data_IF_944594281219
#
_entry.id   IF_944594281219
#
_cell.length_a   1.000
_cell.length_b   1.000
_cell.length_c   1.000
_cell.angle_alpha   90.00
_cell.angle_beta   90.00
_cell.angle_gamma   90.00
#
_symmetry.space_group_name_H-M   'P 1'
#
loop_
_entity.id
_entity.type
_entity.pdbx_description
1 polymer ?
#
# COMPACT_ATOMS: atom_id res chain seq x y z
N UNK A 1 17.76 -11.75 -1.01
CA UNK A 1 16.50 -11.62 -2.36
C UNK A 1 15.57 -11.11 -2.40
N UNK A 2 15.43 -10.40 -3.21
CA UNK A 2 14.68 -8.91 -3.19
C UNK A 2 12.74 -9.95 -3.67
N UNK A 3 11.69 -9.10 -3.37
CA UNK A 3 11.00 -9.38 -3.73
C UNK A 3 10.19 -9.05 -5.64
N UNK A 4 11.15 -7.98 -5.99
CA UNK A 4 11.42 -8.02 -7.19
C UNK A 4 11.70 -8.99 -8.10
N UNK A 5 12.96 -9.44 -7.33
CA UNK A 5 13.62 -10.61 -8.12
C UNK A 5 12.60 -12.12 -8.44
N UNK A 6 12.09 -12.17 -7.19
CA UNK A 6 11.23 -13.38 -7.19
C UNK A 6 10.25 -12.93 -8.64
N UNK A 7 9.25 -12.17 -8.14
CA UNK A 7 8.08 -11.64 -9.52
C UNK A 7 9.02 -12.12 -10.91
N UNK A 8 10.17 -11.72 -10.74
CA UNK A 8 10.95 -11.55 -12.10
C UNK A 8 11.11 -13.00 -12.78
N UNK A 9 11.27 -14.21 -11.73
CA UNK A 9 12.03 -15.32 -12.01
C UNK A 9 10.42 -16.17 -12.28
N UNK A 10 8.98 -15.56 -11.63
CA UNK A 10 8.23 -16.77 -12.20
C UNK A 10 7.43 -16.03 -12.84
N UNK A 11 7.37 -14.99 -13.32
CA UNK A 11 7.16 -14.40 -14.51
C UNK A 11 5.35 -14.04 -14.60
N UNK A 12 4.96 -14.06 -12.95
CA UNK A 12 3.86 -13.96 -12.67
C UNK A 12 3.32 -12.68 -11.99
N UNK A 13 3.66 -11.38 -12.33
CA UNK A 13 3.68 -10.04 -11.85
C UNK A 13 1.95 -10.30 -10.98
N UNK A 14 0.80 -10.78 -12.15
CA UNK A 14 -0.73 -10.79 -11.45
C UNK A 14 -0.77 -11.28 -10.22
N UNK A 15 -0.37 -12.25 -10.11
CA UNK A 15 -0.77 -13.18 -9.05
C UNK A 15 -0.18 -13.07 -7.47
N UNK A 16 1.56 -12.28 -8.24
CA UNK A 16 2.34 -11.50 -6.81
C UNK A 16 1.28 -10.44 -6.27
N UNK A 17 0.63 -9.76 -7.10
CA UNK A 17 -0.11 -8.14 -6.74
C UNK A 17 -1.38 -8.74 -6.05
N UNK A 18 -1.92 -9.88 -6.76
CA UNK A 18 -3.20 -10.68 -6.21
C UNK A 18 -2.85 -11.01 -4.82
N UNK A 19 -2.27 -11.62 -4.46
CA UNK A 19 -1.72 -12.67 -2.97
C UNK A 19 -1.34 -11.26 -2.03
N UNK A 20 -0.55 -10.14 -2.88
CA UNK A 20 -0.46 -9.18 -1.63
C UNK A 20 -1.75 -8.40 -1.32
N UNK A 21 -2.88 -8.24 -2.41
CA UNK A 21 -3.87 -7.85 -2.10
C UNK A 21 -4.98 -8.58 -0.88
N UNK A 22 -4.80 -9.73 -1.48
CA UNK A 22 -6.01 -10.70 -0.97
C UNK A 22 -5.25 -10.77 -0.04
N UNK A 23 -4.18 -10.89 0.78
CA UNK A 23 -3.95 -11.01 2.03
C UNK A 23 -3.85 -9.09 2.76
N UNK A 24 -3.99 -8.63 2.47
CA UNK A 24 -4.66 -7.17 3.18
C UNK A 24 -5.86 -7.23 3.10
N UNK A 25 -6.91 -7.77 1.59
CA UNK A 25 -8.39 -7.80 1.86
C UNK A 25 -8.79 -8.59 3.20
N UNK A 26 -8.12 -9.88 3.42
CA UNK A 26 -8.25 -11.08 4.34
C UNK A 26 -8.36 -10.53 5.84
N UNK A 27 -7.47 -9.61 6.08
CA UNK A 27 -7.05 -8.81 7.61
C UNK A 27 -8.23 -7.61 7.84
N UNK A 28 -8.94 -7.74 6.71
CA UNK A 28 -10.28 -6.31 7.12
C UNK A 28 -10.71 -7.07 7.70
N UNK A 29 -11.76 -8.26 7.54
CA UNK A 29 -12.50 -8.86 8.39
C UNK A 29 -12.08 -9.48 10.72
N UNK A 30 -10.92 -9.63 10.62
CA UNK A 30 -10.34 -9.38 11.88
C UNK A 30 -10.37 -8.45 12.36
N UNK A 31 -10.49 -6.94 12.21
CA UNK A 31 -10.15 -5.69 12.57
C UNK A 31 -11.83 -5.99 13.30
N UNK A 32 -13.07 -5.84 12.96
CA UNK A 32 -14.49 -5.96 13.85
C UNK A 32 -14.49 -7.48 14.77
N UNK A 33 -13.66 -8.54 14.29
CA UNK A 33 -13.54 -9.64 15.18
C UNK A 33 -12.80 -9.37 15.78
N UNK A 34 -12.08 -8.65 16.42
CA UNK A 34 -10.67 -8.85 17.09
C UNK A 34 -10.85 -8.44 18.30
N UNK A 35 -11.20 -9.32 19.42
CA UNK A 35 -11.44 -9.17 20.64
C UNK A 35 -10.55 -8.98 21.88
N UNK A 36 -9.07 -9.05 21.01
CA UNK A 36 -7.70 -8.26 21.95
C UNK A 36 -6.96 -7.64 21.18
N UNK A 37 -5.95 -7.19 21.45
CA UNK A 37 -4.96 -6.39 21.17
C UNK A 37 -4.35 -7.32 20.11
N UNK A 38 -3.87 -8.12 20.65
CA UNK A 38 -3.12 -9.50 20.05
C UNK A 38 -3.45 -9.96 18.51
N UNK A 39 -4.71 -10.01 18.90
CA UNK A 39 -5.56 -9.89 17.30
C UNK A 39 -5.38 -8.68 16.26
N UNK A 40 -5.60 -7.78 16.96
CA UNK A 40 -5.44 -6.12 15.76
C UNK A 40 -3.66 -6.16 15.58
N UNK A 41 -3.25 -6.46 16.67
CA UNK A 41 -1.72 -6.22 16.26
C UNK A 41 -1.00 -6.99 15.09
N UNK A 42 -1.22 -8.66 15.22
CA UNK A 42 -1.28 -9.61 14.48
C UNK A 42 -2.32 -9.05 12.82
N UNK A 43 -3.11 -8.63 12.77
CA UNK A 43 -3.87 -8.60 11.49
C UNK A 43 -3.02 -7.24 10.46
N UNK A 44 -2.71 -6.12 11.52
CA UNK A 44 -1.87 -5.28 11.17
C UNK A 44 -0.59 -5.87 10.60
N UNK A 45 0.15 -6.79 11.19
CA UNK A 45 1.56 -7.35 10.96
C UNK A 45 1.35 -7.64 9.48
N UNK A 46 0.20 -8.71 9.35
CA UNK A 46 -0.11 -9.26 8.16
C UNK A 46 -0.55 -8.06 6.85
N UNK A 47 -1.31 -7.37 7.15
CA UNK A 47 -1.78 -6.30 6.32
C UNK A 47 -0.31 -5.48 5.67
N UNK A 48 0.36 -5.21 6.76
CA UNK A 48 1.84 -4.58 6.40
C UNK A 48 3.00 -5.65 5.46
N UNK A 49 3.00 -7.03 5.40
CA UNK A 49 3.61 -7.83 4.83
C UNK A 49 2.39 -7.85 3.61
N UNK A 50 1.27 -7.69 3.52
CA UNK A 50 0.88 -7.63 2.11
C UNK A 50 0.96 -6.47 1.38
N UNK A 51 0.86 -5.36 2.09
CA UNK A 51 1.76 -4.27 1.28
C UNK A 51 2.91 -4.00 0.96
N UNK A 52 4.02 -5.00 1.62
CA UNK A 52 5.27 -5.04 0.92
C UNK A 52 5.34 -6.29 -0.01
N UNK A 53 4.48 -7.04 -0.48
CA UNK A 53 4.47 -8.09 -1.08
C UNK A 53 4.04 -7.69 -2.50
N UNK A 54 2.96 -6.73 -2.73
CA UNK A 54 1.91 -6.05 -3.61
C UNK A 54 2.87 -5.19 -4.41
N UNK A 55 3.46 -4.14 -3.65
CA UNK A 55 3.96 -2.97 -4.30
C UNK A 55 4.80 -2.92 -5.80
N UNK A 56 5.83 -3.96 -5.47
CA UNK A 56 6.12 -3.92 -6.91
C UNK A 56 5.96 -4.44 -7.54
N UNK A 57 5.41 -6.06 -7.56
CA UNK A 57 4.32 -6.46 -8.49
C UNK A 57 3.56 -5.30 -9.57
N UNK A 58 2.91 -4.88 -8.75
CA UNK A 58 1.91 -3.92 -9.12
C UNK A 58 2.79 -2.57 -10.30
N UNK A 59 3.29 -1.82 -9.11
CA UNK A 59 4.35 -0.75 -10.73
C UNK A 59 5.07 -1.50 -11.08
N UNK A 60 5.42 -2.42 -11.26
CA UNK A 60 5.89 -3.24 -12.74
C UNK A 60 5.12 -3.90 -13.65
N UNK A 61 4.04 -3.58 -12.85
CA UNK A 61 2.74 -4.07 -14.17
C UNK A 61 2.38 -2.96 -14.64
N UNK A 62 2.15 -1.88 -14.00
CA UNK A 62 1.86 -0.02 -14.71
C UNK A 62 2.91 -0.37 -15.73
N UNK A 63 3.74 -0.38 -15.30
CA UNK A 63 5.09 -0.02 -16.44
C UNK A 63 5.05 -0.89 -17.20
N UNK A 64 4.90 -2.18 -17.35
CA UNK A 64 4.86 -3.25 -18.75
C UNK A 64 3.67 -2.99 -19.67
N UNK A 65 2.09 -2.13 -19.26
CA UNK A 65 1.29 -2.12 -19.70
C UNK A 65 1.22 -0.75 -19.97
N UNK A 66 1.86 0.22 -19.87
CA UNK A 66 1.97 1.92 -20.41
C UNK A 66 3.16 2.04 -21.05
N UNK A 67 2.91 2.66 -22.42
CA UNK A 67 4.05 3.40 -23.36
C UNK A 67 4.88 3.84 -22.70
N UNK A 68 6.51 3.75 -22.95
CA UNK A 68 7.47 4.19 -22.24
C UNK A 68 7.36 6.08 -22.12
N UNK A 69 6.76 6.57 -23.10
CA UNK A 69 6.50 7.61 -22.93
C UNK A 69 5.41 8.65 -22.10
N UNK A 70 4.45 7.77 -21.57
CA UNK A 70 3.67 7.68 -20.56
C UNK A 70 3.70 7.19 -19.39
N UNK A 71 4.68 6.44 -18.92
CA UNK A 71 5.03 5.85 -17.78
C UNK A 71 5.17 7.44 -16.92
N UNK A 72 5.18 8.30 -16.96
CA UNK A 72 5.70 9.39 -15.93
C UNK A 72 3.95 9.77 -15.62
N UNK A 73 3.10 10.24 -16.60
CA UNK A 73 1.43 10.22 -16.69
C UNK A 73 0.72 8.92 -15.94
N UNK A 74 1.36 7.40 -16.34
CA UNK A 74 0.44 6.71 -15.12
C UNK A 74 0.99 6.43 -14.30
N UNK A 75 1.98 6.98 -13.88
CA UNK A 75 2.59 6.36 -12.23
C UNK A 75 2.41 8.26 -11.44
N UNK A 76 1.99 9.24 -12.48
CA UNK A 76 1.84 10.73 -11.84
C UNK A 76 -0.36 10.18 -11.20
N UNK A 77 -0.71 9.76 -12.19
CA UNK A 77 -2.00 9.53 -12.31
C UNK A 77 -2.20 8.23 -10.55
N UNK A 78 -1.62 7.36 -10.90
CA UNK A 78 -1.55 6.27 -9.95
C UNK A 78 -1.49 6.97 -8.30
N UNK A 79 -0.63 7.85 -8.02
CA UNK A 79 -0.22 8.36 -7.22
C UNK A 79 -1.69 9.63 -6.46
N UNK A 80 -1.98 10.42 -7.96
CA UNK A 80 -3.06 11.18 -7.33
C UNK A 80 -4.34 10.20 -7.27
N UNK A 81 -4.45 9.10 -7.44
CA UNK A 81 -5.56 8.53 -6.81
C UNK A 81 -5.41 7.52 -5.63
N UNK A 82 -4.37 7.41 -5.34
CA UNK A 82 -4.00 6.93 -4.10
C UNK A 82 -4.20 8.44 -2.77
N UNK A 83 -3.72 9.38 -3.27
CA UNK A 83 -4.04 10.60 -2.51
C UNK A 83 -5.51 10.75 -1.86
N UNK A 84 -6.48 10.72 -3.49
CA UNK A 84 -7.70 10.90 -3.17
C UNK A 84 -8.21 9.69 -2.11
N UNK A 85 -7.73 8.65 -2.61
CA UNK A 85 -8.31 7.44 -1.74
C UNK A 85 -7.80 7.52 -0.05
N UNK A 86 -6.66 8.23 0.31
CA UNK A 86 -6.13 8.77 1.58
C UNK A 86 -6.92 10.10 1.87
N UNK A 87 -7.93 10.95 1.33
CA UNK A 87 -8.22 11.80 1.89
C UNK A 87 -10.03 11.70 1.79
N UNK A 88 -10.54 10.61 0.74
CA UNK A 88 -11.73 10.51 1.03
C UNK A 88 -12.32 9.15 1.92
N UNK A 89 -11.28 8.69 2.43
CA UNK A 89 -11.40 7.38 3.00
C UNK A 89 -11.87 7.70 4.54
N UNK A 90 -10.97 8.64 5.15
CA UNK A 90 -11.41 9.48 6.50
C UNK A 90 -12.93 9.93 6.66
N UNK A 91 -12.66 10.76 5.28
CA UNK A 91 -14.18 11.56 5.37
C UNK A 91 -15.77 10.54 5.20
N UNK A 92 -15.13 9.20 4.95
CA UNK A 92 -16.35 8.29 4.29
C UNK A 92 -16.32 7.65 5.97
N UNK A 93 -15.30 7.47 7.08
CA UNK A 93 -15.26 6.95 7.99
C UNK A 93 -16.06 8.05 9.07
N UNK A 94 -15.69 9.04 8.62
CA UNK A 94 -16.68 10.58 9.92
C UNK A 94 -18.33 9.97 9.17
N UNK A 95 -18.62 9.80 7.63
CA UNK A 95 -20.19 9.84 7.67
C UNK A 95 -20.28 8.45 8.08
N UNK A 96 -19.79 7.15 8.10
CA UNK A 96 -20.44 6.24 8.35
C UNK A 96 -20.44 6.32 9.76
N UNK A 97 -19.51 6.69 10.61
CA UNK A 97 -19.24 6.51 12.04
C UNK A 97 -20.74 7.64 12.37
N UNK A 98 -21.11 8.83 11.93
CA UNK A 98 -22.25 9.46 12.42
C UNK A 98 -23.56 8.51 11.85
N UNK A 99 -24.06 8.23 10.67
CA UNK A 99 -25.14 7.12 10.26
C UNK A 99 -24.86 5.60 11.55
N UNK A 100 -24.04 5.51 12.01
CA UNK A 100 -24.18 3.88 12.81
C UNK A 100 -24.02 4.49 14.43
N UNK A 101 -23.71 5.89 14.21
CA UNK A 101 -24.21 5.94 15.73
C UNK A 101 -22.81 5.76 16.95
N UNK A 102 -21.60 5.55 16.40
CA UNK A 102 -20.54 5.64 16.56
C UNK A 102 -20.07 4.04 16.72
N UNK A 103 -20.92 2.63 16.15
CA UNK A 103 -20.20 1.68 16.18
C UNK A 103 -19.42 1.28 14.90
N UNK A 104 -17.73 1.02 15.87
CA UNK A 104 -17.15 1.01 15.42
C UNK A 104 -16.73 -0.16 14.33
N UNK A 105 -16.78 -1.63 14.84
CA UNK A 105 -17.74 -3.04 14.07
C UNK A 105 -18.12 -2.66 12.72
N UNK A 106 -19.49 -1.68 12.58
CA UNK A 106 -19.61 -1.81 11.53
C UNK A 106 -19.24 -1.26 10.53
N UNK A 107 -18.73 0.15 10.77
CA UNK A 107 -17.45 1.01 9.81
C UNK A 107 -16.89 0.01 9.51
N UNK A 108 -15.64 -0.86 10.02
CA UNK A 108 -14.84 -1.78 9.56
C UNK A 108 -15.14 -2.87 8.41
N UNK A 109 -16.70 -3.31 8.77
CA UNK A 109 -17.45 -4.26 8.02
C UNK A 109 -17.53 -3.59 6.53
N UNK A 110 -18.43 -2.00 6.90
CA UNK A 110 -18.21 -1.45 5.01
C UNK A 110 -16.79 -1.22 4.62
N UNK A 111 -15.68 -1.15 5.02
CA UNK A 111 -14.64 -1.06 4.63
C UNK A 111 -14.09 -2.52 3.30
N UNK A 112 -14.57 -3.63 4.42
CA UNK A 112 -14.15 -5.29 3.65
C UNK A 112 -14.82 -5.10 2.04
N UNK A 113 -15.81 -4.31 1.87
CA UNK A 113 -16.29 -4.34 0.78
C UNK A 113 -15.54 -4.03 -0.33
N UNK A 114 -15.02 -2.97 -0.04
CA UNK A 114 -14.32 -2.42 -1.49
C UNK A 114 -12.73 -2.82 -1.40
N UNK A 115 -12.61 -3.47 -0.20
CA UNK A 115 -10.95 -4.67 -0.28
C UNK A 115 -11.56 -5.52 -0.97
N UNK A 116 -12.18 -6.77 -0.68
CA UNK A 116 -12.63 -7.23 -1.80
C UNK A 116 -12.87 -7.31 -3.48
N UNK A 117 -13.53 -6.26 -3.66
CA UNK A 117 -14.02 -5.40 -4.50
C UNK A 117 -12.63 -5.76 -5.65
N UNK A 118 -11.71 -4.42 -4.51
CA UNK A 118 -10.25 -4.42 -5.29
C UNK A 118 -9.14 -5.66 -5.46
N UNK A 119 -9.36 -6.59 -5.21
CA UNK A 119 -9.40 -8.34 -5.58
C UNK A 119 -9.80 -8.66 -6.73
N UNK A 120 -11.13 -8.41 -6.56
CA UNK A 120 -12.08 -9.01 -7.76
C UNK A 120 -11.42 -8.82 -8.92
N UNK A 121 -11.42 -7.34 -9.09
CA UNK A 121 -11.44 -6.14 -10.15
C UNK A 121 -9.74 -6.47 -11.02
N UNK A 122 -8.65 -6.79 -9.87
CA UNK A 122 -7.38 -7.05 -10.24
C UNK A 122 -7.65 -8.74 -11.01
N UNK A 123 -8.13 -9.48 -10.35
CA UNK A 123 -8.26 -10.80 -10.96
C UNK A 123 -9.27 -10.91 -12.35
N UNK A 124 -10.26 -10.04 -12.38
CA UNK A 124 -10.96 -10.33 -13.63
C UNK A 124 -10.41 -9.68 -14.53
N UNK A 125 -10.26 -7.89 -14.37
CA UNK A 125 -9.77 -7.44 -15.44
C UNK A 125 -8.30 -7.25 -15.62
N UNK A 126 -7.48 -7.46 -14.85
CA UNK A 126 -5.55 -7.36 -15.20
C UNK A 126 -5.62 -8.81 -15.64
N UNK A 127 -4.96 -8.88 -17.19
CA UNK A 127 -4.39 -9.81 -17.73
C UNK A 127 -3.04 -9.56 -17.24
N UNK A 128 -2.10 -10.82 -17.34
CA UNK A 128 -0.92 -10.65 -17.73
C UNK A 128 -0.46 -10.18 -18.86
N UNK A 129 0.56 -9.26 -18.65
CA UNK A 129 1.35 -8.93 -20.08
C UNK A 129 2.21 -9.90 -21.07
N UNK A 130 1.94 -10.23 -22.03
CA UNK A 130 2.95 -11.39 -22.76
C UNK A 130 4.20 -10.19 -22.96
N UNK A 131 5.10 -11.35 -22.65
CA UNK A 131 6.38 -10.67 -22.70
C UNK A 131 7.07 -11.70 -23.87
N UNK A 132 7.77 -10.35 -24.81
CA UNK A 132 8.72 -11.42 -25.55
C UNK A 132 9.91 -12.05 -25.02
N UNK A 133 10.31 -13.12 -25.52
CA UNK A 133 10.92 -14.02 -24.89
C UNK A 133 12.51 -13.34 -24.80
N UNK A 134 12.86 -12.50 -26.09
CA UNK A 134 14.31 -12.13 -25.73
C UNK A 134 14.17 -10.64 -25.32
N UNK A 135 13.69 -10.51 -24.45
CA UNK A 135 14.27 -9.46 -23.32
C UNK A 135 15.01 -9.95 -22.12
N UNK A 136 15.73 -10.63 -22.56
CA UNK A 136 17.14 -10.58 -21.56
C UNK A 136 16.94 -9.66 -20.73
N UNK A 137 16.80 -10.27 -18.97
CA UNK A 137 16.95 -9.44 -18.28
C UNK A 137 18.16 -9.03 -18.19
N UNK A 138 18.98 -7.96 -18.17
CA UNK A 138 19.72 -7.14 -17.83
C UNK A 138 19.81 -7.50 -16.13
N UNK A 139 19.99 -8.37 -14.72
CA UNK A 139 20.90 -8.43 -13.96
C UNK A 139 21.68 -8.16 -13.49
N UNK A 140 21.55 -6.31 -13.14
CA UNK A 140 22.20 -5.77 -11.87
C UNK A 140 22.00 -6.53 -10.85
N UNK A 141 22.78 -7.71 -9.88
CA UNK A 141 22.70 -7.45 -8.57
C UNK A 141 22.62 -6.57 -8.47
N UNK A 142 22.15 -5.61 -7.16
CA UNK A 142 23.13 -5.23 -5.58
C UNK A 142 23.94 -5.90 -5.23
N UNK A 143 25.33 -5.74 -6.19
CA UNK A 143 26.68 -6.10 -5.49
C UNK A 143 26.89 -4.99 -5.05
N UNK A 144 27.79 -4.99 -3.94
CA UNK A 144 28.66 -4.16 -3.35
C UNK A 144 29.23 -2.67 -4.50
N UNK A 145 30.07 -3.37 -5.70
CA UNK A 145 30.51 -2.84 -6.60
C UNK A 145 29.23 -1.89 -7.35
N UNK A 146 28.13 -2.82 -7.72
CA UNK A 146 27.52 -1.89 -8.18
C UNK A 146 27.13 -0.48 -7.41
N UNK A 147 26.60 -0.59 -6.01
CA UNK A 147 26.52 0.10 -5.33
C UNK A 147 27.69 1.70 -4.85
N UNK A 148 28.70 0.93 -4.82
CA UNK A 148 29.69 1.95 -5.19
C UNK A 148 30.08 2.47 -6.38
N UNK A 149 29.57 2.42 -7.62
CA UNK A 149 29.32 2.91 -8.68
C UNK A 149 28.19 4.20 -8.79
N UNK A 150 27.42 4.44 -7.64
CA UNK A 150 26.72 5.11 -7.34
C UNK A 150 27.48 6.71 -7.36
N UNK A 151 27.07 7.96 -7.76
CA UNK A 151 27.75 9.11 -7.40
C UNK A 151 27.27 9.78 -5.92
N UNK A 152 28.02 10.47 -5.61
CA UNK A 152 28.03 11.05 -3.68
C UNK A 152 26.73 11.80 -3.78
N UNK A 153 26.29 11.87 -5.10
CA UNK A 153 25.36 12.68 -5.03
C UNK A 153 23.53 11.80 -4.85
N UNK A 154 23.87 10.59 -5.20
CA UNK A 154 22.69 9.73 -4.52
C UNK A 154 22.90 9.52 -3.44
N UNK A 155 23.68 9.33 -2.60
CA UNK A 155 24.00 8.72 -1.13
C UNK A 155 23.36 10.24 -0.37
N UNK A 156 23.77 11.38 -1.26
CA UNK A 156 23.24 12.23 -0.38
C UNK A 156 21.67 12.71 -0.32
N UNK A 157 21.53 11.86 -1.47
CA UNK A 157 19.75 12.33 -2.14
C UNK A 157 18.99 10.92 -0.98
N UNK A 158 19.95 9.84 -0.61
CA UNK A 158 19.44 8.40 0.33
C UNK A 158 19.15 9.12 0.93
N UNK A 159 20.73 9.94 2.01
CA UNK A 159 20.82 10.19 3.48
C UNK A 159 19.46 10.94 3.85
N UNK A 160 19.28 12.24 3.20
CA UNK A 160 18.35 12.91 3.27
C UNK A 160 17.11 12.84 3.22
N UNK A 161 17.01 11.63 2.29
CA UNK A 161 15.19 10.61 2.46
C UNK A 161 15.38 10.43 3.38
N UNK A 162 16.49 9.41 4.11
CA UNK A 162 16.65 8.99 5.41
C UNK A 162 16.02 9.75 6.55
N UNK A 163 16.76 10.79 6.48
CA UNK A 163 16.58 11.88 7.93
C UNK A 163 15.10 11.88 7.29
N UNK A 164 14.93 12.60 6.84
CA UNK A 164 13.12 12.89 6.48
C UNK A 164 12.40 11.61 6.54
N UNK A 165 12.40 10.60 6.87
CA UNK A 165 11.15 9.67 6.83
C UNK A 165 11.65 9.18 8.57
N UNK A 166 13.21 9.46 9.11
CA UNK A 166 13.39 9.08 10.38
C UNK A 166 12.12 10.31 11.44
N UNK A 167 12.22 11.83 10.48
CA UNK A 167 11.41 13.10 11.33
C UNK A 167 9.78 12.78 11.13
N UNK A 168 9.44 11.91 10.32
CA UNK A 168 8.21 11.56 10.02
C UNK A 168 7.34 10.57 11.21
N UNK A 169 7.40 11.00 12.13
CA UNK A 169 6.42 10.16 13.28
C UNK A 169 5.30 9.37 12.42
N UNK A 170 4.63 8.43 13.35
CA UNK A 170 3.68 7.94 12.77
C UNK A 170 2.12 8.46 13.53
N UNK A 171 1.36 8.83 12.54
CA UNK A 171 -0.08 9.42 12.21
C UNK A 171 -0.96 9.04 13.47
N UNK A 172 -0.53 8.01 14.56
CA UNK A 172 -1.02 7.57 15.17
C UNK A 172 -1.27 8.35 16.77
N UNK A 173 0.15 8.95 16.66
CA UNK A 173 0.48 9.61 17.88
C UNK A 173 -0.96 11.44 17.65
N UNK A 174 -0.76 11.74 15.92
CA UNK A 174 -1.52 12.99 16.09
C UNK A 174 -3.29 12.03 16.45
N UNK A 175 -3.47 11.13 16.64
CA UNK A 175 -4.46 10.37 16.81
C UNK A 175 -4.73 10.31 18.38
N UNK A 176 -3.69 9.80 19.32
CA UNK A 176 -3.52 9.94 20.15
C UNK A 176 -3.84 11.44 21.18
N UNK A 177 -2.98 12.26 21.17
CA UNK A 177 -2.83 13.87 20.68
C UNK A 177 -4.57 14.42 20.76
N UNK A 178 -5.26 13.64 19.26
CA UNK A 178 -6.05 14.46 19.73
C UNK A 178 -7.34 13.98 20.93
N UNK A 179 -7.25 12.85 21.26
CA UNK A 179 -8.04 11.70 21.60
C UNK A 179 -7.28 12.89 23.35
N UNK A 180 -6.60 13.11 23.49
CA UNK A 180 -5.89 13.68 24.77
C UNK A 180 -6.43 14.90 25.02
N UNK A 181 -6.72 15.44 23.82
CA UNK A 181 -7.25 16.77 24.04
C UNK A 181 -8.88 16.93 23.80
N UNK A 182 -9.85 15.96 23.87
CA UNK A 182 -11.03 15.68 24.23
C UNK A 182 -11.81 16.23 22.97
N UNK A 183 -10.82 15.36 21.72
CA UNK A 183 -11.62 15.82 20.45
C UNK A 183 -12.61 14.41 20.63
N UNK A 184 -13.92 14.47 20.15
CA UNK A 184 -14.72 13.63 20.04
C UNK A 184 -14.60 12.46 18.71
N UNK A 185 -14.73 11.27 19.69
CA UNK A 185 -14.15 9.51 18.85
C UNK A 185 -14.59 9.93 17.51
N UNK A 186 -15.70 10.30 16.72
CA UNK A 186 -16.42 10.92 15.74
C UNK A 186 -14.74 11.56 14.87
N UNK A 187 -14.87 12.31 15.05
CA UNK A 187 -14.35 13.95 14.65
C UNK A 187 -12.71 13.01 14.39
N UNK A 188 -11.94 12.03 15.22
CA UNK A 188 -10.71 11.68 15.31
C UNK A 188 -10.41 11.18 13.86
N UNK A 189 -10.76 10.50 12.82
CA UNK A 189 -10.26 10.52 11.68
C UNK A 189 -10.09 11.78 10.96
N UNK A 190 -11.05 13.04 11.11
CA UNK A 190 -10.55 14.49 10.40
C UNK A 190 -9.34 14.90 10.69
N UNK A 191 -8.47 14.42 11.67
CA UNK A 191 -6.58 14.41 12.09
C UNK A 191 -6.17 14.03 11.00
N UNK A 192 -6.47 12.96 10.09
CA UNK A 192 -5.62 12.43 8.93
C UNK A 192 -5.52 13.37 7.68
N UNK A 193 -6.70 14.08 7.56
CA UNK A 193 -7.38 14.57 6.18
C UNK A 193 -6.59 15.53 6.23
#
# INVERSE_FOLDING_TARGET
>A
MCIRDRSDKLGQRKWLAVTGYGLAALTKPVFPLAGTMAWLVGARFVDRIGKGIRGAPRDALVADITPPHLRGAAFGLRQALDTVGAFTGPLLAIGLMWLTADHFPTVFWFAVLPAFASVAVLVVFVKEPERPAHVRRVRAPLSRTELARLGSAYWWVVGVGAVFTLARFSEAFLLLRAEAMGVPLMWTPAVLV
#
